data_IF_539606106693
#
_entry.id   IF_539606106693
#
_cell.length_a   1.000
_cell.length_b   1.000
_cell.length_c   1.000
_cell.angle_alpha   90.00
_cell.angle_beta   90.00
_cell.angle_gamma   90.00
#
_symmetry.space_group_name_H-M   'P 1'
#
loop_
_entity.id
_entity.type
_entity.pdbx_description
1 polymer ?
#
# COMPACT_ATOMS: atom_id res chain seq x y z
N UNK A 1 1.04 5.69 15.37
CA UNK A 1 0.65 6.66 14.70
C UNK A 1 -0.79 7.01 15.64
N UNK A 2 -2.23 6.32 15.63
CA UNK A 2 -3.15 6.10 16.60
C UNK A 2 -2.91 6.27 18.21
N UNK A 3 -2.16 5.43 18.99
CA UNK A 3 -2.11 5.26 19.82
C UNK A 3 -1.37 6.16 20.49
N UNK A 4 -0.62 6.66 19.93
CA UNK A 4 0.59 7.99 20.55
C UNK A 4 -0.48 9.18 20.29
N UNK A 5 -1.04 9.74 19.59
CA UNK A 5 -2.00 10.91 19.58
C UNK A 5 -3.24 10.71 20.48
N UNK A 6 -3.33 9.72 20.82
CA UNK A 6 -4.72 9.44 21.88
C UNK A 6 -3.71 9.82 23.34
N UNK A 7 -2.53 9.33 23.30
CA UNK A 7 -1.71 9.99 24.68
C UNK A 7 -2.25 11.63 25.19
N UNK A 8 -2.24 12.61 23.60
CA UNK A 8 -2.26 13.72 23.99
C UNK A 8 -3.85 14.16 23.69
N UNK A 9 -4.28 13.38 23.23
CA UNK A 9 -6.30 13.31 22.55
C UNK A 9 -7.26 12.63 23.37
N UNK A 10 -7.19 12.20 24.37
CA UNK A 10 -7.93 10.99 24.70
C UNK A 10 -9.34 10.61 23.98
N UNK A 11 -9.80 12.41 25.08
CA UNK A 11 -11.64 12.07 24.44
C UNK A 11 -11.65 12.70 22.58
N UNK A 12 -10.93 12.39 21.98
CA UNK A 12 -11.06 12.06 20.29
C UNK A 12 -11.25 11.40 19.69
N UNK A 13 -12.56 10.90 18.97
CA UNK A 13 -12.53 9.82 18.64
C UNK A 13 -12.61 10.26 17.08
N UNK A 14 -11.95 8.41 16.51
CA UNK A 14 -11.64 8.45 15.61
C UNK A 14 -12.62 7.47 14.86
N UNK A 15 -13.17 7.77 13.34
CA UNK A 15 -13.93 7.22 12.89
C UNK A 15 -13.23 5.99 11.63
N UNK A 16 -12.60 5.26 11.39
CA UNK A 16 -12.04 4.83 10.34
C UNK A 16 -12.89 3.74 9.15
N UNK A 17 -13.00 4.56 8.13
CA UNK A 17 -13.44 3.91 7.01
C UNK A 17 -12.69 3.27 5.81
N UNK A 18 -12.65 1.62 5.11
CA UNK A 18 -11.30 1.51 4.53
C UNK A 18 -12.75 1.02 3.02
N UNK A 19 -12.02 1.66 1.91
CA UNK A 19 -12.62 1.67 0.82
C UNK A 19 -11.34 1.56 -0.69
N UNK A 20 -12.11 1.48 -1.72
CA UNK A 20 -11.41 0.87 -3.06
C UNK A 20 -10.97 2.84 -2.73
N UNK A 21 -9.89 2.81 -3.63
CA UNK A 21 -9.17 4.44 -4.10
C UNK A 21 -9.96 5.19 -4.82
N UNK A 22 -11.07 5.45 -5.69
CA UNK A 22 -12.34 5.86 -6.12
C UNK A 22 -13.10 6.64 -4.88
N UNK A 23 -13.70 5.00 -3.81
CA UNK A 23 -14.59 5.71 -2.87
C UNK A 23 -13.79 6.51 -1.84
N UNK A 24 -12.82 6.23 -1.84
CA UNK A 24 -11.93 7.56 -0.66
C UNK A 24 -11.90 8.84 -1.29
N UNK A 25 -11.43 9.04 -2.46
CA UNK A 25 -12.30 10.49 -2.93
C UNK A 25 -13.07 11.03 -3.25
N UNK A 26 -13.96 9.81 -3.28
CA UNK A 26 -15.57 10.48 -3.16
C UNK A 26 -15.95 10.98 -1.75
N UNK A 27 -15.59 10.04 -0.93
CA UNK A 27 -15.97 10.41 0.37
C UNK A 27 -15.12 11.66 0.69
N UNK A 28 -13.73 11.67 0.58
CA UNK A 28 -13.18 13.06 0.62
C UNK A 28 -14.22 14.35 0.09
N UNK A 29 -14.66 14.03 -1.16
CA UNK A 29 -15.42 15.31 -1.90
C UNK A 29 -16.68 15.49 -1.71
N UNK A 30 -17.23 14.34 -0.96
CA UNK A 30 -18.57 14.81 -0.32
C UNK A 30 -18.68 15.17 0.96
N UNK A 31 -17.28 15.28 1.65
CA UNK A 31 -16.94 15.52 3.64
C UNK A 31 -18.14 14.16 3.86
N UNK A 32 -17.43 12.73 3.48
CA UNK A 32 -18.11 11.83 4.43
C UNK A 32 -17.23 11.61 5.54
N UNK A 33 -15.59 12.10 5.17
CA UNK A 33 -14.60 11.89 5.69
C UNK A 33 -13.85 13.13 5.73
N UNK A 34 -13.38 13.64 6.76
CA UNK A 34 -12.51 14.50 7.14
C UNK A 34 -11.39 14.20 6.21
N UNK A 35 -10.36 13.59 5.63
CA UNK A 35 -9.33 13.13 5.07
C UNK A 35 -8.87 12.09 5.14
N UNK A 36 -8.24 11.46 4.17
CA UNK A 36 -7.73 10.07 3.52
C UNK A 36 -6.91 10.36 3.03
N UNK A 37 -5.97 8.80 3.52
CA UNK A 37 -5.32 8.54 2.25
C UNK A 37 -4.74 8.02 1.12
N UNK A 38 -4.36 8.38 0.11
CA UNK A 38 -4.87 8.45 -1.63
C UNK A 38 -3.50 8.13 -1.72
N UNK A 39 -3.71 7.29 -3.23
CA UNK A 39 -2.33 7.78 -4.59
C UNK A 39 -2.32 8.90 -5.02
N UNK A 40 -1.19 9.85 -4.80
CA UNK A 40 -1.09 11.25 -5.07
C UNK A 40 -0.81 11.36 -6.70
N UNK A 41 -0.05 10.11 -7.49
CA UNK A 41 -0.07 9.97 -8.94
C UNK A 41 -0.67 9.77 -9.43
N UNK A 42 -1.99 9.60 -9.28
CA UNK A 42 -3.30 9.35 -10.20
C UNK A 42 -4.15 9.68 -9.01
N UNK A 43 -4.78 10.90 -9.04
CA UNK A 43 -5.92 11.12 -7.71
C UNK A 43 -6.59 12.38 -8.72
N UNK A 44 -8.00 12.56 -7.97
CA UNK A 44 -9.15 13.48 -8.25
C UNK A 44 -9.49 14.60 -7.26
N UNK A 45 -8.14 14.11 -6.48
CA UNK A 45 -8.09 15.05 -5.11
C UNK A 45 -7.25 16.33 -5.22
N UNK A 46 -7.90 17.61 -4.89
CA UNK A 46 -7.23 18.95 -5.73
C UNK A 46 -6.36 18.89 -4.40
N UNK A 47 -6.60 18.76 -3.11
CA UNK A 47 -5.66 19.47 -1.96
C UNK A 47 -5.30 17.81 -0.90
N UNK A 48 -4.07 18.01 -0.85
CA UNK A 48 -3.18 17.10 -0.74
C UNK A 48 -1.72 17.58 -0.75
N UNK A 49 -1.13 16.57 0.76
CA UNK A 49 0.25 16.81 0.92
C UNK A 49 0.80 15.73 1.02
N UNK A 50 2.19 14.85 0.28
CA UNK A 50 2.66 13.71 -0.52
C UNK A 50 3.11 13.39 1.01
N UNK A 51 3.30 12.23 1.61
CA UNK A 51 4.07 11.28 2.60
C UNK A 51 4.59 10.69 2.21
N UNK A 52 5.08 9.46 1.80
CA UNK A 52 5.97 9.16 1.69
C UNK A 52 5.80 7.91 -0.01
N UNK A 53 7.17 7.16 -0.34
CA UNK A 53 6.77 6.29 -2.05
C UNK A 53 6.96 5.36 -1.19
N UNK A 54 5.80 4.51 -1.99
CA UNK A 54 5.44 2.98 -0.87
C UNK A 54 5.90 2.03 -2.29
N UNK A 55 6.94 1.17 -2.60
CA UNK A 55 7.43 0.08 -3.70
C UNK A 55 6.57 -0.89 -3.64
N UNK A 56 6.17 -1.32 -4.75
CA UNK A 56 5.86 -2.74 -4.70
C UNK A 56 7.27 -3.73 -4.72
N UNK A 57 6.66 -5.00 -4.47
CA UNK A 57 7.61 -6.22 -4.42
C UNK A 57 7.23 -7.63 -4.78
N UNK A 58 7.96 -8.44 -5.18
CA UNK A 58 7.31 -9.74 -5.81
C UNK A 58 7.19 -10.11 -4.64
N UNK A 59 6.73 -11.30 -3.98
CA UNK A 59 6.07 -11.97 -3.20
C UNK A 59 6.12 -13.36 -3.58
N UNK A 60 6.93 -14.47 -3.18
CA UNK A 60 6.51 -15.86 -3.63
C UNK A 60 7.07 -16.91 -2.01
N UNK A 61 6.78 -18.11 -2.02
CA UNK A 61 7.26 -19.12 -2.01
C UNK A 61 9.04 -19.13 -1.21
N UNK A 62 9.59 -19.72 0.15
CA UNK A 62 11.05 -19.98 0.30
C UNK A 62 11.51 -20.78 -0.86
N UNK A 63 10.98 -21.84 -1.42
CA UNK A 63 11.12 -22.65 -2.13
C UNK A 63 10.41 -22.22 -3.66
N UNK A 64 10.42 -21.16 -3.71
CA UNK A 64 9.88 -20.93 -5.37
C UNK A 64 11.10 -20.69 -6.44
N UNK A 65 11.34 -21.20 -7.61
CA UNK A 65 12.34 -20.97 -8.37
C UNK A 65 13.18 -19.96 -8.61
N UNK A 66 11.96 -18.37 -8.36
CA UNK A 66 12.93 -16.77 -8.44
C UNK A 66 13.28 -16.82 -7.23
N UNK A 67 13.15 -17.69 -5.73
CA UNK A 67 13.95 -17.19 -4.98
C UNK A 67 15.23 -17.28 -4.21
N UNK A 68 16.18 -17.40 -5.74
CA UNK A 68 17.76 -17.75 -5.62
C UNK A 68 18.16 -15.88 -6.37
N UNK A 69 17.15 -15.55 -6.91
CA UNK A 69 17.64 -14.50 -7.61
C UNK A 69 17.81 -13.07 -6.96
N UNK A 70 18.92 -12.09 -6.84
CA UNK A 70 18.88 -10.68 -6.04
C UNK A 70 17.73 -10.00 -6.43
N UNK A 71 17.18 -9.99 -7.62
CA UNK A 71 16.03 -9.10 -7.92
C UNK A 71 15.43 -9.88 -9.20
N UNK A 72 14.26 -9.54 -9.57
CA UNK A 72 13.26 -10.11 -10.81
C UNK A 72 12.65 -8.81 -11.74
N UNK A 73 12.58 -9.39 -12.68
CA UNK A 73 11.62 -8.75 -13.60
C UNK A 73 10.10 -8.88 -13.92
N UNK A 74 9.23 -7.87 -14.28
CA UNK A 74 7.87 -8.13 -14.43
C UNK A 74 7.92 -9.25 -15.56
N UNK A 75 8.75 -9.46 -16.45
CA UNK A 75 8.86 -10.65 -17.68
C UNK A 75 9.09 -11.97 -16.91
N UNK A 76 9.78 -11.99 -15.83
CA UNK A 76 10.36 -13.09 -14.87
C UNK A 76 8.82 -13.35 -14.22
N UNK A 77 8.22 -12.28 -13.58
CA UNK A 77 7.18 -13.09 -12.94
C UNK A 77 5.88 -13.62 -13.89
N UNK A 78 5.57 -12.69 -14.97
CA UNK A 78 4.14 -13.23 -15.99
C UNK A 78 4.26 -14.62 -16.48
N UNK A 79 6.13 -15.65 -16.23
CA UNK A 79 5.63 -16.93 -16.62
C UNK A 79 4.94 -17.53 -15.17
N UNK A 80 4.27 -17.15 -14.78
CA UNK A 80 3.99 -17.85 -13.56
C UNK A 80 2.57 -17.10 -12.48
N UNK A 81 1.60 -18.23 -11.83
CA UNK A 81 0.19 -17.83 -11.54
C UNK A 81 0.40 -16.64 -10.72
N UNK A 82 -0.07 -15.46 -11.29
CA UNK A 82 0.20 -14.66 -10.30
C UNK A 82 -1.37 -14.26 -9.44
N UNK A 83 -1.26 -13.91 -8.15
CA UNK A 83 -2.11 -13.44 -7.35
C UNK A 83 -2.02 -12.15 -7.03
N UNK A 84 -3.53 -11.75 -7.83
CA UNK A 84 -3.36 -9.99 -7.80
C UNK A 84 -4.23 -9.73 -6.68
N UNK A 85 -3.86 -8.34 -6.29
CA UNK A 85 -4.96 -7.48 -5.39
C UNK A 85 -6.11 -7.23 -6.61
N UNK A 86 -7.49 -7.06 -6.01
CA UNK A 86 -7.98 -6.35 -6.46
C UNK A 86 -8.37 -4.90 -6.34
N UNK A 87 -7.48 -3.84 -7.08
CA UNK A 87 -8.19 -2.83 -6.58
C UNK A 87 -8.73 -1.52 -7.14
N UNK A 88 -9.77 -2.48 -8.47
CA UNK A 88 -10.50 -1.77 -9.21
C UNK A 88 -9.94 -1.59 -10.34
N UNK A 89 -10.00 -0.11 -11.18
CA UNK A 89 -9.59 0.20 -12.69
C UNK A 89 -7.86 0.73 -12.22
N UNK A 90 -7.79 0.94 -11.06
CA UNK A 90 -6.25 1.85 -11.06
C UNK A 90 -5.35 0.53 -10.22
N UNK A 91 -4.90 -0.56 -10.75
CA UNK A 91 -4.11 -1.62 -9.99
C UNK A 91 -2.67 -1.21 -10.61
N UNK A 92 -1.91 -0.72 -9.47
CA UNK A 92 -0.14 -0.27 -10.10
C UNK A 92 0.23 -1.53 -10.46
N UNK A 93 -0.03 -2.63 -9.98
CA UNK A 93 0.98 -3.83 -10.06
C UNK A 93 0.47 -4.09 -11.87
N UNK A 94 -0.57 -3.93 -12.41
CA UNK A 94 -1.37 -4.46 -13.75
C UNK A 94 -1.03 -3.17 -14.90
N UNK A 95 -1.04 -1.83 -14.21
CA UNK A 95 -0.22 -1.17 -15.05
C UNK A 95 1.14 -0.91 -15.53
N UNK A 96 1.81 -1.41 -14.67
CA UNK A 96 3.25 -1.45 -14.84
C UNK A 96 3.80 -3.16 -15.97
N UNK A 97 2.66 -4.09 -15.67
CA UNK A 97 2.81 -4.88 -16.78
C UNK A 97 2.08 -4.13 -18.26
N UNK A 98 0.96 -3.64 -18.27
CA UNK A 98 0.59 -3.34 -19.52
C UNK A 98 1.41 -1.84 -20.20
N UNK A 99 2.59 -1.12 -19.65
CA UNK A 99 3.27 -0.10 -19.90
C UNK A 99 4.83 -0.43 -20.53
N UNK A 100 4.83 -2.12 -20.19
CA UNK A 100 5.91 -2.86 -21.20
C UNK A 100 5.51 -4.01 -21.76
N UNK A 101 4.29 -3.79 -22.17
CA UNK A 101 3.51 -4.65 -23.08
C UNK A 101 3.65 -6.23 -22.46
N UNK A 102 3.60 -6.41 -21.72
CA UNK A 102 3.73 -8.06 -21.11
C UNK A 102 2.19 -8.49 -20.24
N UNK A 103 1.89 -9.38 -20.69
CA UNK A 103 0.70 -10.13 -20.62
C UNK A 103 1.13 -10.66 -19.20
N UNK A 104 1.02 -11.05 -17.77
CA UNK A 104 0.42 -11.42 -16.82
C UNK A 104 0.00 -12.65 -16.64
N UNK A 105 0.39 -13.96 -16.43
CA UNK A 105 -0.76 -15.08 -15.97
C UNK A 105 -1.21 -14.83 -14.61
N UNK A 106 -2.70 -14.06 -14.90
CA UNK A 106 -3.72 -13.98 -13.72
C UNK A 106 -4.19 -15.19 -13.21
N UNK A 107 -4.14 -15.40 -12.00
CA UNK A 107 -4.50 -16.81 -11.61
C UNK A 107 -5.69 -16.74 -10.85
N UNK A 108 -5.59 -15.58 -10.08
CA UNK A 108 -6.42 -15.41 -8.94
C UNK A 108 -6.80 -13.93 -8.89
N UNK A 109 -7.96 -13.30 -8.37
CA UNK A 109 -8.04 -11.47 -8.29
C UNK A 109 -8.78 -11.68 -6.65
N UNK A 110 -8.29 -11.03 -6.10
CA UNK A 110 -8.02 -11.55 -4.25
C UNK A 110 -8.34 -9.36 -3.34
N UNK A 111 -9.51 -9.26 -2.66
CA UNK A 111 -9.62 -7.92 -1.99
C UNK A 111 -9.38 -8.00 -1.09
N UNK A 112 -8.45 -8.85 -0.55
CA UNK A 112 -7.38 -8.78 0.91
C UNK A 112 -5.77 -9.25 0.77
N UNK A 113 -5.27 -8.18 1.11
CA UNK A 113 -3.80 -8.56 0.69
C UNK A 113 -3.79 -10.11 2.00
N UNK A 114 -3.75 -10.23 3.31
CA UNK A 114 -3.76 -11.43 4.26
C UNK A 114 -3.86 -12.67 3.71
N UNK A 115 -5.17 -12.38 2.61
CA UNK A 115 -5.59 -13.70 2.09
C UNK A 115 -4.45 -14.02 0.91
N UNK A 116 -4.19 -13.05 0.25
CA UNK A 116 -2.91 -13.27 -0.92
C UNK A 116 -1.48 -13.28 0.03
N UNK A 117 -1.55 -13.34 1.23
CA UNK A 117 -0.56 -13.36 1.75
C UNK A 117 -0.59 -15.06 1.96
N UNK A 118 -1.66 -15.14 2.83
CA UNK A 118 -2.02 -16.75 2.78
C UNK A 118 -1.75 -18.24 1.87
N UNK A 119 -2.88 -17.35 0.42
CA UNK A 119 -2.61 -18.40 -0.66
C UNK A 119 -1.04 -18.52 -1.39
N UNK A 120 -0.21 -17.28 -1.20
CA UNK A 120 1.45 -17.25 -1.49
C UNK A 120 1.82 -18.37 -0.41
N UNK A 121 1.94 -18.33 1.02
CA UNK A 121 2.17 -19.40 1.64
C UNK A 121 1.86 -20.77 1.54
N UNK A 122 0.46 -21.09 0.70
CA UNK A 122 0.02 -22.65 0.04
C UNK A 122 1.05 -22.76 -1.25
N UNK A 123 1.75 -21.63 -1.82
CA UNK A 123 1.88 -22.09 -2.63
C UNK A 123 1.09 -22.02 -4.18
N UNK A 124 0.20 -21.45 -3.58
CA UNK A 124 -0.55 -21.09 -5.08
C UNK A 124 -0.14 -20.09 -6.30
N UNK A 125 0.59 -19.65 -5.77
CA UNK A 125 0.80 -18.07 -6.78
C UNK A 125 1.65 -17.43 -5.89
N UNK A 126 2.63 -16.41 -6.73
CA UNK A 126 3.50 -15.33 -6.35
C UNK A 126 2.42 -14.28 -6.74
N UNK A 127 2.88 -12.68 -6.06
CA UNK A 127 2.19 -11.76 -5.67
C UNK A 127 2.84 -10.82 -6.15
N UNK A 128 2.67 -9.58 -6.75
CA UNK A 128 3.29 -8.52 -6.49
C UNK A 128 2.35 -7.48 -5.51
N UNK A 129 3.13 -6.79 -4.14
CA UNK A 129 2.33 -6.23 -3.60
C UNK A 129 3.02 -5.32 -3.09
N UNK A 130 2.41 -3.87 -2.37
CA UNK A 130 3.30 -3.04 -1.58
C UNK A 130 4.12 -3.49 -0.34
N UNK A 131 5.90 -3.06 -0.26
CA UNK A 131 6.07 -3.37 0.79
C UNK A 131 5.47 -3.21 2.45
N UNK A 132 4.60 -1.83 2.49
CA UNK A 132 4.21 -1.23 3.50
C UNK A 132 3.33 -2.51 4.21
N UNK A 133 2.85 -3.72 3.45
CA UNK A 133 1.63 -4.33 4.27
C UNK A 133 2.55 -5.24 4.86
N UNK A 134 3.68 -6.23 4.45
CA UNK A 134 4.38 -7.20 4.75
C UNK A 134 5.28 -6.93 5.57
N UNK A 135 5.69 -6.09 5.88
CA UNK A 135 6.46 -4.56 6.77
C UNK A 135 6.13 -5.41 8.17
N UNK A 136 7.46 -6.09 8.75
CA UNK A 136 7.49 -6.54 10.11
C UNK A 136 6.26 -8.39 9.98
N UNK A 137 5.95 -8.39 9.02
CA UNK A 137 5.45 -9.80 9.29
C UNK A 137 6.33 -11.05 9.27
N UNK A 138 6.25 -12.04 10.23
CA UNK A 138 7.12 -12.99 10.57
C UNK A 138 6.51 -14.47 9.53
N UNK A 139 6.79 -14.60 8.46
CA UNK A 139 6.13 -15.57 6.88
C UNK A 139 7.00 -16.17 6.39
N UNK A 140 7.39 -17.36 6.01
CA UNK A 140 8.05 -18.23 5.54
C UNK A 140 8.25 -18.11 3.68
N UNK A 141 7.95 -16.43 3.70
CA UNK A 141 7.92 -16.21 2.22
C UNK A 141 9.32 -15.41 1.57
N UNK A 142 9.42 -15.20 0.47
CA UNK A 142 11.06 -14.65 0.04
C UNK A 142 10.28 -13.35 -0.49
N UNK A 143 10.79 -11.87 -0.16
CA UNK A 143 10.53 -10.72 -0.98
C UNK A 143 11.83 -10.69 -1.72
N UNK A 144 11.25 -10.26 -3.12
CA UNK A 144 12.47 -9.75 -4.37
C UNK A 144 12.02 -8.33 -4.61
N UNK A 145 13.02 -7.26 -4.48
CA UNK A 145 12.86 -6.49 -5.69
C UNK A 145 12.34 -6.60 -6.80
N UNK A 146 12.04 -5.49 -7.39
CA UNK A 146 11.26 -5.48 -8.91
C UNK A 146 12.01 -4.62 -9.67
N UNK A 147 12.99 -4.83 -11.45
CA UNK A 147 13.49 -4.51 -11.53
C UNK A 147 13.00 -2.81 -12.07
N UNK A 148 12.11 -2.44 -12.52
CA UNK A 148 10.80 -2.36 -13.05
C UNK A 148 10.35 -0.79 -11.83
N UNK A 149 10.71 -1.36 -10.58
CA UNK A 149 10.43 -0.47 -9.51
C UNK A 149 8.68 0.15 -9.75
N UNK A 150 7.59 -0.65 -9.68
CA UNK A 150 6.74 -0.33 -10.01
C UNK A 150 5.91 0.13 -8.32
N UNK A 151 5.41 1.52 -8.29
CA UNK A 151 5.50 2.35 -6.62
C UNK A 151 4.59 3.38 -6.63
N UNK A 152 3.95 3.72 -5.86
CA UNK A 152 3.05 4.98 -5.57
C UNK A 152 3.75 6.08 -4.51
N UNK A 153 2.97 6.88 -4.86
CA UNK A 153 3.29 7.91 -3.73
C UNK A 153 1.68 8.21 -2.87
N UNK A 154 2.12 7.38 -1.19
CA UNK A 154 0.61 7.95 -0.40
C UNK A 154 0.77 9.12 -0.14
N UNK A 155 -0.05 9.81 -0.37
CA UNK A 155 -0.60 11.34 0.23
C UNK A 155 -1.53 11.34 1.09
N UNK A 156 -1.97 11.90 2.18
CA UNK A 156 -2.82 12.81 2.71
C UNK A 156 -3.95 13.75 1.58
N UNK A 157 -5.19 13.18 1.56
CA UNK A 157 -5.97 14.07 0.64
C UNK A 157 -7.21 14.78 1.57
N UNK A 158 -7.48 15.71 1.86
CA UNK A 158 -8.56 16.39 2.26
C UNK A 158 -9.27 17.66 1.49
N UNK A 159 -10.68 17.91 1.28
CA UNK A 159 -11.36 18.54 0.71
C UNK A 159 -11.32 20.03 0.96
N UNK A 160 -11.34 20.94 2.03
CA UNK A 160 -10.72 22.07 2.49
C UNK A 160 -10.22 21.95 3.76
N UNK A 161 -8.79 22.47 4.18
CA UNK A 161 -8.24 23.06 5.37
C UNK A 161 -8.69 23.69 6.20
N UNK A 162 -9.16 25.10 5.24
CA UNK A 162 -9.83 26.04 6.39
C UNK A 162 -10.92 25.53 7.54
N UNK A 163 -11.69 24.64 6.48
CA UNK A 163 -13.07 24.15 7.31
C UNK A 163 -13.24 22.78 7.60
N UNK A 164 -11.55 22.39 7.86
CA UNK A 164 -11.81 20.89 8.54
C UNK A 164 -12.09 21.06 9.88
N UNK A 165 -12.61 20.00 10.78
CA UNK A 165 -12.99 20.10 11.69
C UNK A 165 -11.55 20.43 12.71
N UNK A 166 -11.65 21.39 13.67
CA UNK A 166 -10.09 21.19 14.61
C UNK A 166 -9.50 19.70 15.15
N UNK A 167 -10.35 18.55 15.61
CA UNK A 167 -9.65 17.41 16.04
C UNK A 167 -8.97 16.94 14.64
N UNK A 168 -9.71 16.67 13.47
CA UNK A 168 -9.29 15.83 12.45
C UNK A 168 -7.88 16.58 11.78
N UNK A 169 -8.24 18.21 12.04
CA UNK A 169 -7.09 18.93 11.51
C UNK A 169 -5.72 18.78 12.20
N UNK A 170 -5.68 18.60 13.96
CA UNK A 170 -4.57 18.57 14.63
C UNK A 170 -4.42 16.49 14.70
N UNK A 171 -4.87 15.96 14.18
CA UNK A 171 -4.66 14.32 13.51
C UNK A 171 -4.07 14.57 12.31
N UNK A 172 -4.17 15.29 11.48
CA UNK A 172 -3.64 15.39 10.45
C UNK A 172 -2.63 15.88 10.37
N UNK A 173 -1.49 17.30 11.08
CA UNK A 173 -0.94 17.56 11.38
C UNK A 173 -0.19 16.50 12.11
N UNK A 174 -0.38 16.05 13.14
CA UNK A 174 0.34 14.79 13.94
C UNK A 174 0.85 14.25 13.30
N UNK A 175 0.16 13.64 11.95
CA UNK A 175 0.52 12.65 11.34
C UNK A 175 1.78 13.07 9.96
N UNK A 176 1.53 14.37 9.76
CA UNK A 176 2.76 15.19 8.97
C UNK A 176 3.82 15.47 10.09
N UNK A 177 3.88 15.40 11.20
CA UNK A 177 5.31 15.49 11.86
C UNK A 177 6.00 14.22 12.56
N UNK A 178 4.85 12.83 12.49
CA UNK A 178 5.46 11.45 12.45
C UNK A 178 6.01 10.66 11.79
N UNK A 179 5.13 10.88 10.26
CA UNK A 179 5.29 9.77 9.10
C UNK A 179 6.26 9.05 9.31
N UNK A 180 7.88 10.35 9.29
CA UNK A 180 8.85 9.85 8.98
C UNK A 180 9.31 8.38 9.61
N UNK A 181 9.24 8.70 11.08
CA UNK A 181 9.30 7.94 12.26
C UNK A 181 8.69 6.75 12.33
N UNK A 182 7.82 6.71 11.69
CA UNK A 182 7.21 5.26 11.56
C UNK A 182 7.20 4.91 10.67
N UNK A 183 7.73 5.04 9.16
CA UNK A 183 8.31 4.50 8.27
C UNK A 183 10.24 3.82 8.49
N UNK A 184 10.67 5.02 9.37
CA UNK A 184 11.93 4.78 9.99
C UNK A 184 11.60 3.29 10.81
N UNK A 185 10.97 3.25 11.95
CA UNK A 185 10.63 2.23 12.73
C UNK A 185 10.18 0.95 12.06
N UNK A 186 9.60 0.95 11.08
CA UNK A 186 8.83 0.27 9.98
C UNK A 186 10.09 -0.42 9.22
N UNK A 187 11.30 0.49 9.08
CA UNK A 187 12.08 -0.10 8.44
C UNK A 187 13.42 -1.18 9.08
N UNK A 188 13.63 -0.58 10.54
CA UNK A 188 14.56 -1.60 11.36
C UNK A 188 13.85 -2.86 11.87
N UNK A 189 12.64 -2.50 11.95
CA UNK A 189 11.97 -3.98 12.31
C UNK A 189 12.78 -5.33 11.21
N UNK A 190 12.67 -4.82 9.98
CA UNK A 190 12.82 -5.93 8.87
C UNK A 190 14.75 -5.99 9.17
N UNK A 191 15.34 -5.14 9.43
CA UNK A 191 16.57 -5.16 9.79
C UNK A 191 17.11 -6.57 10.78
N UNK A 192 15.72 -6.76 11.70
CA UNK A 192 16.32 -7.34 13.21
C UNK A 192 15.44 -9.33 12.81
N UNK A 193 15.14 -9.20 11.69
CA UNK A 193 15.26 -10.25 11.06
C UNK A 193 15.57 -11.09 10.18
#
# INVERSE_FOLDING_TARGET
MMAIFKEDYPDVVIDIRQGEHTSIESWIGDGSVDFGFINSDDTGCNNFKALYVDEMKAIMPSSHDLAGKGSVTLNDLAHYPLIVLDEGKKSIALQAFEEKKITPHIAYEVYDDYSILAMIHQGLGISIMYEMIFKGLKMDLQIKDIDEHPKRTVALGWRNWDTMPLASRRFAEFIFDHIDDVIEEQNLLNIAL
#
